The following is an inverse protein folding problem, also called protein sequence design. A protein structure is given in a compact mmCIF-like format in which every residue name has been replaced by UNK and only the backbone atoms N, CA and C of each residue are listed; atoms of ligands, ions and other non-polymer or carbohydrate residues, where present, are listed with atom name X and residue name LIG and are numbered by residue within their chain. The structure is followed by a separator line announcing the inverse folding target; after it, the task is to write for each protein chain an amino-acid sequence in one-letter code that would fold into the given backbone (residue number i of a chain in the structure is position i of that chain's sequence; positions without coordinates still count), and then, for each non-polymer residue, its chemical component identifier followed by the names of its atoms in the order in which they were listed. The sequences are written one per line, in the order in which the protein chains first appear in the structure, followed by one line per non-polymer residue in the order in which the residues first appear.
data_IF_591234743421
#
_entry.id   IF_591234743421
#
_cell.length_a   1.000
_cell.length_b   1.000
_cell.length_c   1.000
_cell.angle_alpha   90.00
_cell.angle_beta   90.00
_cell.angle_gamma   90.00
#
_symmetry.space_group_name_H-M   'P 1'
#
loop_
_entity.id
_entity.type
_entity.pdbx_description
1 polymer ?
#
# COMPACT_ATOMS: atom_id res chain seq x y z
N UNK A 1 1.55 -6.61 -5.13
CA UNK A 1 1.99 -5.32 -4.17
C UNK A 1 0.62 -4.64 -4.54
N UNK A 2 0.08 -3.55 -3.52
CA UNK A 2 -0.79 -2.46 -3.88
C UNK A 2 -0.62 -1.57 -2.42
N UNK A 3 -0.90 -0.24 -2.92
CA UNK A 3 -1.09 1.10 -1.90
C UNK A 3 -2.15 0.63 -0.88
N UNK A 4 -1.91 1.10 0.27
CA UNK A 4 -2.41 1.18 1.66
C UNK A 4 -3.30 2.78 1.69
N UNK A 5 -4.95 2.47 0.95
CA UNK A 5 -5.59 3.66 0.96
C UNK A 5 -6.34 3.81 2.16
N UNK A 6 -6.67 5.12 2.78
CA UNK A 6 -7.46 5.35 3.61
C UNK A 6 -8.88 5.63 2.87
N UNK A 7 -9.41 4.70 2.43
CA UNK A 7 -11.06 5.36 1.75
C UNK A 7 -11.51 6.03 2.33
N UNK A 8 -11.57 6.19 3.91
CA UNK A 8 -13.01 7.00 4.81
C UNK A 8 -12.05 8.45 4.45
N UNK A 9 -10.67 8.33 4.21
CA UNK A 9 -10.17 10.11 4.25
C UNK A 9 -11.03 10.85 2.96
N UNK A 10 -10.67 9.90 2.06
CA UNK A 10 -10.95 10.27 1.07
C UNK A 10 -11.56 10.31 0.53
N UNK A 11 -13.05 10.22 1.10
CA UNK A 11 -14.53 10.16 1.11
C UNK A 11 -14.90 11.46 1.74
N UNK A 12 -13.65 12.16 2.67
CA UNK A 12 -14.30 13.44 3.41
C UNK A 12 -14.17 14.61 1.67
N UNK A 13 -13.91 14.32 0.74
CA UNK A 13 -13.24 15.10 -0.50
C UNK A 13 -15.01 15.07 -1.26
N UNK A 14 -15.38 16.39 -1.09
CA UNK A 14 -17.26 16.04 -1.44
C UNK A 14 -17.10 16.40 -2.91
N UNK A 15 -15.85 16.85 -3.70
CA UNK A 15 -15.56 16.56 -5.68
C UNK A 15 -15.48 15.07 -6.15
N UNK A 16 -14.67 14.38 -5.04
CA UNK A 16 -14.53 12.89 -5.22
C UNK A 16 -15.48 11.75 -4.98
N UNK A 17 -15.59 12.14 -3.50
CA UNK A 17 -16.36 11.39 -2.90
C UNK A 17 -17.52 10.37 -3.58
N UNK A 18 -18.30 11.23 -4.68
CA UNK A 18 -19.01 10.02 -5.30
C UNK A 18 -19.01 8.55 -6.00
N UNK A 19 -17.48 9.72 -6.82
CA UNK A 19 -16.59 8.95 -7.75
C UNK A 19 -15.68 7.72 -7.19
N UNK A 20 -15.52 7.99 -5.73
CA UNK A 20 -14.40 7.35 -4.99
C UNK A 20 -15.31 5.99 -4.07
N UNK A 21 -17.14 6.55 -4.19
CA UNK A 21 -17.93 5.37 -3.50
C UNK A 21 -18.35 4.18 -4.81
N UNK A 22 -18.06 5.13 -5.83
CA UNK A 22 -18.59 4.24 -6.73
C UNK A 22 -17.81 3.05 -7.57
N UNK A 23 -16.06 3.39 -7.28
CA UNK A 23 -15.31 2.55 -7.47
C UNK A 23 -14.99 1.31 -6.40
N UNK A 24 -15.63 1.45 -5.40
CA UNK A 24 -15.95 0.18 -4.44
C UNK A 24 -14.75 0.06 -3.55
N UNK A 25 -13.62 0.88 -3.57
CA UNK A 25 -12.11 0.34 -3.20
C UNK A 25 -11.90 -0.21 -2.07
N UNK A 26 -12.76 -0.36 -1.42
CA UNK A 26 -12.60 -0.83 0.45
C UNK A 26 -13.15 -2.43 -0.42
N UNK A 27 -14.10 -2.98 -0.99
CA UNK A 27 -14.36 -4.10 -1.54
C UNK A 27 -13.48 -4.39 -2.10
N UNK A 28 -13.14 -3.92 -3.62
CA UNK A 28 -12.04 -4.58 -4.36
C UNK A 28 -10.85 -5.11 -3.44
N UNK A 29 -10.27 -4.02 -2.40
CA UNK A 29 -9.02 -4.76 -2.10
C UNK A 29 -9.60 -6.16 -1.10
N UNK A 30 -10.99 -6.14 -0.39
CA UNK A 30 -11.27 -7.22 0.30
C UNK A 30 -11.48 -8.34 -0.62
N UNK A 31 -11.77 -8.30 -1.97
CA UNK A 31 -11.99 -9.50 -2.97
C UNK A 31 -10.81 -9.76 -3.15
N UNK A 32 -9.66 -8.39 -3.89
CA UNK A 32 -8.06 -8.95 -4.09
C UNK A 32 -7.52 -10.30 -2.73
N UNK A 33 -7.66 -9.55 -2.01
CA UNK A 33 -7.04 -10.70 -0.40
C UNK A 33 -8.03 -12.00 -0.69
N UNK A 34 -9.06 -11.45 -0.73
CA UNK A 34 -9.92 -13.11 -0.88
C UNK A 34 -9.12 -13.99 -2.18
N UNK A 35 -9.19 -13.60 -3.58
CA UNK A 35 -8.94 -14.04 -4.40
C UNK A 35 -7.32 -14.95 -4.15
N UNK A 36 -6.48 -13.82 -4.03
CA UNK A 36 -5.25 -13.99 -4.11
C UNK A 36 -4.92 -15.11 -2.79
N UNK A 37 -5.71 -15.16 -1.76
CA UNK A 37 -5.65 -16.29 -0.52
C UNK A 37 -6.29 -17.66 -0.77
N UNK A 38 -7.16 -17.68 -2.13
CA UNK A 38 -7.55 -19.11 -2.43
C UNK A 38 -6.05 -19.39 -3.35
N UNK A 39 -5.69 -18.58 -4.27
CA UNK A 39 -4.75 -19.35 -5.15
C UNK A 39 -3.09 -18.99 -4.63
N UNK A 40 -3.10 -19.34 -2.57
CA UNK A 40 -2.12 -19.64 -2.54
C UNK A 40 -1.25 -17.89 -2.12
N UNK A 41 -1.97 -16.81 -3.04
CA UNK A 41 -0.27 -15.95 -3.06
C UNK A 41 -0.56 -14.62 -2.00
N UNK A 42 0.14 -13.79 -1.75
CA UNK A 42 -0.04 -12.67 -0.40
C UNK A 42 -0.45 -11.78 -1.28
N UNK A 43 -1.40 -10.61 -0.74
CA UNK A 43 -1.19 -8.99 -0.91
C UNK A 43 -1.36 -8.14 -0.40
N UNK A 44 0.54 -7.59 -0.23
CA UNK A 44 0.97 -6.99 0.40
C UNK A 44 0.49 -5.09 -0.39
N UNK A 45 0.61 -4.62 0.93
CA UNK A 45 0.03 -3.08 1.06
C UNK A 45 0.90 -2.66 1.50
N UNK A 46 1.80 -1.70 0.24
CA UNK A 46 2.98 -0.92 1.12
C UNK A 46 2.38 0.96 1.60
N UNK A 47 3.65 1.14 2.12
CA UNK A 47 3.02 2.42 3.25
C UNK A 47 2.17 3.67 2.38
N UNK A 48 1.66 4.24 3.14
CA UNK A 48 0.41 5.28 2.37
C UNK A 48 1.32 6.65 2.29
N UNK A 49 2.29 6.62 2.84
CA UNK A 49 2.98 7.84 2.78
C UNK A 49 4.24 7.96 1.31
N UNK A 50 4.27 6.51 0.91
CA UNK A 50 5.41 6.12 -0.64
C UNK A 50 4.66 7.35 -1.33
N UNK A 51 5.72 8.39 -1.67
CA UNK A 51 5.34 9.06 -3.15
C UNK A 51 5.46 8.47 -4.42
N UNK A 52 4.44 7.19 -4.63
CA UNK A 52 4.88 6.28 -5.88
C UNK A 52 4.38 7.07 -7.25
N UNK A 53 3.61 7.75 -7.18
CA UNK A 53 3.26 8.86 -8.91
C UNK A 53 4.06 9.57 -8.78
N UNK A 54 5.16 10.16 -7.37
CA UNK A 54 6.05 11.25 -7.82
C UNK A 54 7.21 10.96 -7.69
N UNK A 55 7.71 9.65 -7.13
CA UNK A 55 9.18 9.36 -7.40
C UNK A 55 9.86 8.66 -8.29
N UNK A 56 10.65 9.16 -8.85
CA UNK A 56 11.12 8.38 -10.49
C UNK A 56 11.90 7.08 -9.86
N UNK A 57 11.41 6.51 -10.68
CA UNK A 57 11.31 4.92 -10.45
C UNK A 57 12.93 4.43 -11.57
N UNK A 58 13.58 5.23 -11.87
CA UNK A 58 14.56 5.03 -12.25
C UNK A 58 15.81 5.67 -11.91
N UNK A 59 15.70 6.81 -11.19
CA UNK A 59 16.63 7.21 -10.12
C UNK A 59 15.75 8.41 -8.89
N UNK A 60 14.96 7.59 -8.04
CA UNK A 60 14.66 8.07 -6.98
C UNK A 60 14.25 9.39 -6.59
N UNK A 61 14.84 10.35 -7.47
CA UNK A 61 14.51 11.92 -7.15
C UNK A 61 12.83 11.99 -7.34
N UNK A 62 12.36 12.95 -6.15
CA UNK A 62 10.59 13.04 -6.11
C UNK A 62 10.38 14.21 -6.90
N UNK A 63 9.29 14.63 -7.38
CA UNK A 63 8.79 15.39 -8.24
C UNK A 63 8.53 16.24 -7.61
N UNK A 64 7.98 17.40 -7.67
CA UNK A 64 8.04 18.32 -6.51
C UNK A 64 6.22 18.65 -6.59
N UNK A 65 5.22 18.67 -7.90
CA UNK A 65 4.17 18.81 -7.88
C UNK A 65 3.39 17.22 -9.24
N UNK A 66 2.44 17.20 -8.95
CA UNK A 66 1.96 15.91 -9.59
C UNK A 66 0.43 15.94 -9.47
N UNK A 67 0.08 17.12 -10.38
CA UNK A 67 -1.23 17.48 -10.02
C UNK A 67 -2.75 15.75 -10.88
N UNK A 68 -3.92 15.82 -10.56
CA UNK A 68 -4.07 14.37 -11.07
C UNK A 68 -4.45 14.56 -12.64
N UNK A 69 -4.61 15.89 -13.32
CA UNK A 69 -4.61 15.75 -14.81
C UNK A 69 -3.22 15.58 -15.10
N UNK A 70 -1.78 15.50 -15.04
CA UNK A 70 -0.30 15.13 -15.55
C UNK A 70 -0.63 13.20 -15.52
N UNK A 71 -0.46 12.89 -16.67
CA UNK A 71 -0.30 11.56 -16.68
C UNK A 71 0.61 10.99 -17.25
N UNK A 72 1.66 11.90 -18.02
CA UNK A 72 2.98 11.14 -18.34
C UNK A 72 4.00 12.80 -17.79
N UNK A 73 4.85 12.37 -17.58
CA UNK A 73 6.01 13.54 -16.89
C UNK A 73 7.09 12.79 -17.26
N UNK A 74 8.42 13.91 -17.45
CA UNK A 74 9.85 14.07 -17.56
C UNK A 74 10.54 13.79 -16.24
N UNK A 75 11.46 13.33 -15.66
CA UNK A 75 12.26 13.64 -14.25
C UNK A 75 13.21 14.49 -14.81
N UNK A 76 13.59 15.53 -13.87
CA UNK A 76 13.81 16.62 -14.24
C UNK A 76 15.30 16.50 -13.35
N UNK A 77 15.66 15.14 -12.49
CA UNK A 77 16.92 14.37 -12.28
C UNK A 77 17.85 14.00 -13.65
N UNK A 78 16.83 12.97 -14.22
CA UNK A 78 17.71 11.90 -14.63
C UNK A 78 16.75 11.60 -16.44
N UNK A 79 16.15 12.40 -16.68
CA UNK A 79 15.61 12.98 -18.52
C UNK A 79 14.32 11.52 -18.39
N UNK A 80 14.34 10.53 -17.88
CA UNK A 80 13.33 9.77 -17.78
C UNK A 80 12.32 10.07 -18.42
N UNK A 81 11.58 9.85 -19.11
CA UNK A 81 9.87 9.80 -19.42
C UNK A 81 9.12 8.95 -18.53
N UNK A 82 8.03 9.35 -18.05
CA UNK A 82 7.56 8.30 -16.83
C UNK A 82 5.38 8.64 -17.66
N UNK A 83 5.10 7.52 -17.91
CA UNK A 83 3.64 7.12 -17.28
C UNK A 83 3.69 6.97 -16.14
N UNK A 84 2.42 7.65 -15.76
CA UNK A 84 2.42 8.19 -13.87
C UNK A 84 2.47 6.38 -13.08
N UNK A 85 1.43 5.80 -13.84
CA UNK A 85 0.74 4.69 -13.42
C UNK A 85 1.65 3.69 -13.84
N UNK A 86 2.22 3.52 -14.82
CA UNK A 86 3.28 2.54 -14.76
C UNK A 86 4.76 3.24 -13.47
N UNK A 87 4.85 4.31 -13.58
CA UNK A 87 5.90 4.74 -12.45
C UNK A 87 5.53 4.27 -11.27
N UNK A 88 4.39 4.53 -10.98
CA UNK A 88 4.19 4.12 -9.40
C UNK A 88 3.86 2.68 -9.21
N UNK A 89 3.42 1.79 -9.82
CA UNK A 89 3.61 0.48 -10.17
C UNK A 89 4.81 -0.54 -10.01
N UNK A 90 5.81 0.42 -10.41
CA UNK A 90 7.31 0.11 -10.34
C UNK A 90 7.78 0.64 -8.87
N UNK A 91 7.35 1.86 -8.43
CA UNK A 91 8.22 2.05 -7.24
C UNK A 91 7.08 1.39 -6.14
N UNK A 92 5.81 0.95 -6.26
CA UNK A 92 5.10 -0.11 -5.23
C UNK A 92 5.78 -1.49 -5.36
N UNK A 93 6.04 -2.31 -6.24
CA UNK A 93 6.62 -3.24 -6.46
C UNK A 93 7.79 -3.01 -5.64
N UNK A 94 9.15 -2.47 -5.77
CA UNK A 94 9.88 -1.90 -5.35
C UNK A 94 9.86 -1.89 -3.70
N UNK A 95 9.02 -0.99 -3.39
CA UNK A 95 8.56 -1.08 -1.38
C UNK A 95 8.29 -2.34 -0.91
N UNK A 96 7.22 -3.16 -1.93
CA UNK A 96 6.21 -4.25 -1.50
C UNK A 96 7.62 -5.03 -1.48
N UNK A 97 8.86 -5.45 -2.34
CA UNK A 97 9.51 -6.46 -2.35
C UNK A 97 10.89 -5.87 -0.68
N UNK A 98 11.11 -4.67 -0.57
CA UNK A 98 11.66 -4.49 0.36
C UNK A 98 10.41 -5.11 1.63
N UNK A 99 9.38 -4.69 1.69
CA UNK A 99 8.63 -5.32 2.99
C UNK A 99 8.64 -6.89 2.94
N UNK A 100 8.42 -7.24 2.34
CA UNK A 100 8.66 -9.04 1.84
C UNK A 100 9.64 -9.27 2.10
N UNK A 101 10.92 -9.03 2.05
CA UNK A 101 12.26 -9.02 2.45
C UNK A 101 12.87 -9.35 3.80
N UNK A 102 12.49 -7.69 4.41
CA UNK A 102 13.19 -7.24 5.65
C UNK A 102 11.76 -7.89 6.82
N UNK A 103 10.61 -8.61 6.51
CA UNK A 103 9.85 -8.83 7.77
C UNK A 103 9.24 -8.31 8.19
N UNK A 104 9.45 -6.51 7.58
CA UNK A 104 8.61 -5.55 8.60
C UNK A 104 7.21 -5.31 7.82
N UNK A 105 6.44 -6.01 8.68
CA UNK A 105 4.78 -6.22 8.50
C UNK A 105 4.32 -4.85 9.22
N UNK A 106 4.53 -3.92 8.48
CA UNK A 106 3.92 -1.99 9.46
C UNK A 106 2.23 -2.22 8.47
N UNK A 107 1.43 -3.19 8.77
CA UNK A 107 -0.17 -2.95 8.99
C UNK A 107 -0.69 -2.93 10.67
N UNK A 108 -0.79 -1.55 11.25
CA UNK A 108 -1.71 -2.06 12.43
C UNK A 108 -2.39 -3.32 12.08
N UNK A 109 -2.63 -4.09 13.12
CA UNK A 109 -3.41 -5.13 13.04
C UNK A 109 -4.80 -4.33 13.77
N UNK A 110 -5.83 -4.48 12.54
CA UNK A 110 -7.02 -3.75 12.61
C UNK A 110 -7.49 -4.73 13.56
N UNK A 111 -7.67 -4.06 14.85
CA UNK A 111 -8.38 -4.81 16.04
C UNK A 111 -9.46 -4.85 15.56
N UNK A 112 -10.14 -6.10 15.70
CA UNK A 112 -11.53 -6.45 15.31
C UNK A 112 -11.91 -5.73 17.01
N UNK A 113 -13.15 -5.31 17.38
CA UNK A 113 -13.70 -5.03 18.94
C UNK A 113 -14.01 -6.66 19.19
N UNK A 114 -13.25 -7.28 20.43
CA UNK A 114 -13.52 -8.38 20.87
C UNK A 114 -12.73 -9.38 20.81
N UNK A 115 -11.28 -9.26 20.25
CA UNK A 115 -10.44 -10.78 20.23
C UNK A 115 -9.46 -10.18 21.93
N UNK A 116 -9.36 -11.23 23.08
CA UNK A 116 -8.20 -11.20 23.48
C UNK A 116 -7.54 -11.63 22.80
N UNK A 117 -6.52 -11.11 23.35
CA UNK A 117 -4.51 -11.19 23.01
C UNK A 117 -4.57 -12.57 23.95
N UNK A 118 -3.79 -13.71 23.17
CA UNK A 118 -3.46 -14.67 23.97
C UNK A 118 -1.64 -14.15 24.71
N UNK A 119 -2.03 -14.60 26.18
CA UNK A 119 -0.76 -14.59 26.48
C UNK A 119 -0.28 -15.48 26.59
N UNK A 120 1.23 -15.07 26.18
CA UNK A 120 2.30 -16.29 26.04
C UNK A 120 2.42 -16.89 27.58
N UNK A 121 2.22 -17.98 27.51
CA UNK A 121 2.46 -18.88 28.81
C UNK A 121 3.83 -19.51 28.86
N UNK A 122 4.52 -18.97 29.76
CA UNK A 122 5.71 -19.71 29.62
C UNK A 122 5.70 -21.08 30.62
N UNK A 123 5.94 -22.48 30.04
CA UNK A 123 6.00 -23.42 31.07
C UNK A 123 6.89 -23.49 32.79
N UNK A 124 6.65 -23.75 33.27
CA UNK A 124 7.24 -24.11 34.54
C UNK A 124 8.15 -25.13 34.35
N UNK A 125 9.95 -24.89 34.34
CA UNK A 125 10.53 -25.86 34.38
C UNK A 125 9.93 -26.87 35.83
N UNK A 126 10.20 -27.91 36.09
CA UNK A 126 9.88 -28.79 37.00
C UNK A 126 11.64 -29.28 37.25
N UNK A 127 12.50 -28.99 38.11
CA UNK A 127 13.62 -29.40 38.93
C UNK A 127 13.64 -30.41 39.79
N UNK A 128 14.25 -31.78 40.30
CA UNK A 128 14.14 -32.89 41.07
C UNK A 128 13.72 -33.02 42.18
#
# INVERSE_FOLDING_TARGET
MIEDLTVRNLLKNGRLARAISDAAWSEFRSMLEYKARWNGREVIAVDRWLPSSKLCSNCGTPQNTMPLSVRTWTCGSCGVSHDRDVNAARNILAAGLAVSACGAGVRPQRSTPGGQSATKQETPRREP
#
